data_IF_874619197793
#
_entry.id   IF_874619197793
#
_cell.length_a   1.000
_cell.length_b   1.000
_cell.length_c   1.000
_cell.angle_alpha   90.00
_cell.angle_beta   90.00
_cell.angle_gamma   90.00
#
_symmetry.space_group_name_H-M   'P 1'
#
loop_
_entity.id
_entity.type
_entity.pdbx_description
1 polymer ?
#
# COMPACT_ATOMS: atom_id res chain seq x y z
N UNK A 1 -2.38 -14.25 -8.89
CA UNK A 1 -2.22 -12.71 -8.18
C UNK A 1 -3.41 -12.49 -7.41
N UNK A 2 -3.71 -11.71 -6.24
CA UNK A 2 -5.00 -11.64 -5.82
C UNK A 2 -5.23 -9.95 -6.33
N UNK A 3 -6.25 -9.71 -6.20
CA UNK A 3 -6.87 -7.55 -6.62
C UNK A 3 -5.76 -7.28 -5.79
N UNK A 4 -5.93 -7.75 -4.36
CA UNK A 4 -4.54 -6.72 -3.48
C UNK A 4 -3.01 -6.53 -4.12
N UNK A 5 -2.31 -7.67 -4.74
CA UNK A 5 -1.48 -7.48 -5.37
C UNK A 5 -1.35 -6.38 -6.45
N UNK A 6 -2.32 -6.60 -7.75
CA UNK A 6 -2.86 -5.67 -8.86
C UNK A 6 -2.80 -4.29 -7.88
N UNK A 7 -3.31 -3.82 -6.93
CA UNK A 7 -3.56 -2.82 -6.02
C UNK A 7 -2.22 -2.62 -5.52
N UNK A 8 -1.56 -3.36 -5.05
CA UNK A 8 0.14 -2.91 -4.48
C UNK A 8 0.90 -2.65 -5.88
N UNK A 9 0.69 -3.00 -7.13
CA UNK A 9 1.66 -2.54 -8.30
C UNK A 9 0.93 -1.28 -8.24
N UNK A 10 0.00 -0.80 -8.83
CA UNK A 10 -0.83 0.37 -9.05
C UNK A 10 -0.32 1.32 -8.08
N UNK A 11 -0.49 1.43 -6.76
CA UNK A 11 -0.02 1.86 -5.75
C UNK A 11 1.74 2.64 -5.76
N UNK A 12 2.21 1.62 -5.99
CA UNK A 12 3.75 1.69 -6.50
C UNK A 12 4.63 2.43 -7.78
N UNK A 13 3.31 1.94 -8.97
CA UNK A 13 3.49 3.25 -9.74
C UNK A 13 3.14 4.37 -9.75
N UNK A 14 2.19 4.65 -8.64
CA UNK A 14 1.62 6.21 -8.88
C UNK A 14 2.59 6.88 -8.02
N UNK A 15 2.66 6.39 -6.28
CA UNK A 15 3.30 6.73 -5.07
C UNK A 15 5.12 6.84 -5.23
N UNK A 16 5.37 5.66 -5.96
CA UNK A 16 7.15 5.42 -5.85
C UNK A 16 6.81 4.24 -5.11
N UNK A 17 8.29 2.89 -5.40
CA UNK A 17 8.74 1.77 -4.01
C UNK A 17 9.28 2.86 -3.05
N UNK A 18 9.65 3.76 -2.46
CA UNK A 18 10.49 4.28 -1.40
C UNK A 18 9.28 4.33 -0.60
N UNK A 19 8.34 5.36 -1.34
CA UNK A 19 7.25 5.98 -0.49
C UNK A 19 6.36 4.74 -0.12
N UNK A 20 6.02 4.12 -0.78
CA UNK A 20 5.24 2.71 -0.24
C UNK A 20 5.77 2.20 0.49
N UNK A 21 6.97 1.74 0.87
CA UNK A 21 7.89 1.19 1.86
C UNK A 21 7.73 1.82 3.05
N UNK A 22 8.04 3.06 2.97
CA UNK A 22 7.62 4.02 4.00
C UNK A 22 6.31 3.86 4.82
N UNK A 23 5.45 4.02 4.03
CA UNK A 23 4.05 4.02 4.21
C UNK A 23 3.75 2.33 5.31
N UNK A 24 4.17 1.24 4.50
CA UNK A 24 3.81 -0.02 4.67
C UNK A 24 4.46 -0.01 6.46
N UNK A 25 5.86 0.62 6.68
CA UNK A 25 6.93 0.36 7.76
C UNK A 25 6.33 1.45 8.40
N UNK A 26 5.34 1.90 8.77
CA UNK A 26 4.26 3.22 9.47
C UNK A 26 2.87 2.83 9.62
N UNK A 27 2.62 1.47 9.22
CA UNK A 27 1.14 1.02 9.18
C UNK A 27 1.01 0.40 10.71
N UNK A 28 -0.15 0.83 11.22
CA UNK A 28 -0.44 0.41 12.62
C UNK A 28 -2.08 0.65 12.58
N UNK A 29 -2.87 0.32 13.66
CA UNK A 29 -3.93 -0.12 14.05
C UNK A 29 -5.07 0.95 13.91
N UNK A 30 -4.26 2.15 13.38
CA UNK A 30 -5.49 3.68 12.85
C UNK A 30 -5.62 3.13 11.69
N UNK A 31 -4.22 3.13 10.73
CA UNK A 31 -3.77 3.27 9.27
C UNK A 31 -4.22 1.90 8.41
N UNK A 32 -4.07 0.78 9.01
CA UNK A 32 -3.90 -0.08 8.25
C UNK A 32 -4.42 -0.36 8.12
N UNK A 33 -6.06 -0.88 7.89
CA UNK A 33 -7.28 -1.56 7.00
C UNK A 33 -7.62 -0.19 6.20
N UNK A 34 -7.03 1.18 6.23
CA UNK A 34 -7.11 2.40 5.09
C UNK A 34 -6.05 1.99 4.13
N UNK A 35 -4.99 1.57 4.52
CA UNK A 35 -4.30 1.16 3.29
C UNK A 35 -4.16 0.20 2.77
N UNK A 36 -5.12 -1.11 3.23
CA UNK A 36 -5.42 -2.23 2.42
C UNK A 36 -6.89 -2.24 1.16
N UNK A 37 -7.80 -0.94 2.13
CA UNK A 37 -8.87 -0.59 1.12
C UNK A 37 -8.32 0.19 -0.03
N UNK A 38 -7.22 1.28 -0.14
CA UNK A 38 -6.35 1.97 -1.23
C UNK A 38 -5.76 1.03 -2.00
N UNK A 39 -5.44 -0.17 -2.13
CA UNK A 39 -4.74 -1.24 -2.12
C UNK A 39 -5.57 -1.93 -3.19
#
# INVERSE_FOLDING_TARGET
MSDYDKGMINRRRVLGDAWVDKSIAKSNSFNGEFQDLIT
#
